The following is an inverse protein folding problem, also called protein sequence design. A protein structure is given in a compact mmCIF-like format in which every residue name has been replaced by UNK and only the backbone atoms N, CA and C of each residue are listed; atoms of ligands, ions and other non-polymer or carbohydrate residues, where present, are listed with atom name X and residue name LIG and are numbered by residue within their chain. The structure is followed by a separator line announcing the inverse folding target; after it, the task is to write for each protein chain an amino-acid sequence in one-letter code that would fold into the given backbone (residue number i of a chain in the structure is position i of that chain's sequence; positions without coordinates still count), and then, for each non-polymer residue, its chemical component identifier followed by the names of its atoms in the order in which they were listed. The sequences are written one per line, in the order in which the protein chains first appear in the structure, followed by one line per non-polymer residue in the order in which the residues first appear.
data_IF_258652401451
#
_entry.id   IF_258652401451
#
_cell.length_a   1.000
_cell.length_b   1.000
_cell.length_c   1.000
_cell.angle_alpha   90.00
_cell.angle_beta   90.00
_cell.angle_gamma   90.00
#
_symmetry.space_group_name_H-M   'P 1'
#
loop_
_entity.id
_entity.type
_entity.pdbx_description
1 polymer ?
#
# COMPACT_ATOMS: atom_id res chain seq x y z
N UNK A 1 -16.96 -9.87 -5.86
CA UNK A 1 -15.97 -10.19 -5.41
C UNK A 1 -14.65 -9.75 -4.81
N UNK A 2 -14.93 -8.40 -4.83
CA UNK A 2 -13.51 -7.88 -4.19
C UNK A 2 -14.48 -6.98 -3.42
N UNK A 3 -15.54 -6.63 -3.40
CA UNK A 3 -16.15 -5.64 -2.06
C UNK A 3 -16.39 -6.69 -1.01
N UNK A 4 -16.92 -8.10 -1.59
CA UNK A 4 -17.03 -8.87 -0.15
C UNK A 4 -15.59 -9.12 0.41
N UNK A 5 -14.61 -9.50 -0.44
CA UNK A 5 -13.42 -9.52 0.25
C UNK A 5 -13.56 -8.74 1.63
N UNK A 6 -13.39 -7.11 0.62
CA UNK A 6 -13.48 -5.43 1.70
C UNK A 6 -14.17 -6.06 3.04
N UNK A 7 -15.37 -6.09 2.73
CA UNK A 7 -16.09 -6.54 3.61
C UNK A 7 -15.77 -7.30 5.10
N UNK A 8 -15.75 -8.81 4.69
CA UNK A 8 -14.88 -9.48 5.17
C UNK A 8 -13.71 -9.25 5.91
N UNK A 9 -13.04 -8.71 5.06
CA UNK A 9 -11.48 -8.16 5.87
C UNK A 9 -11.93 -6.76 6.83
N UNK A 10 -12.73 -6.08 6.43
CA UNK A 10 -13.20 -5.51 7.64
C UNK A 10 -14.14 -6.11 8.75
N UNK A 11 -14.74 -6.94 8.85
CA UNK A 11 -15.18 -7.73 10.04
C UNK A 11 -14.32 -8.51 11.09
N UNK A 12 -13.34 -9.37 10.09
CA UNK A 12 -12.13 -9.46 10.90
C UNK A 12 -11.15 -8.55 11.95
N UNK A 13 -10.78 -7.38 10.72
CA UNK A 13 -9.75 -6.27 11.13
C UNK A 13 -10.38 -5.41 12.02
N UNK A 14 -9.55 -4.83 13.10
CA UNK A 14 -9.98 -4.15 14.24
C UNK A 14 -10.44 -2.79 13.58
N UNK A 15 -11.69 -2.20 14.28
CA UNK A 15 -11.95 -2.59 15.24
C UNK A 15 -13.25 -3.06 15.19
N UNK A 16 -13.44 -3.78 13.94
CA UNK A 16 -15.04 -4.30 13.95
C UNK A 16 -14.97 -5.87 14.78
N UNK A 17 -14.32 -6.28 14.99
CA UNK A 17 -13.47 -7.41 15.30
C UNK A 17 -14.06 -7.16 16.91
N UNK A 18 -13.31 -6.34 17.28
CA UNK A 18 -14.15 -5.76 18.82
C UNK A 18 -15.22 -6.03 19.42
N UNK A 19 -16.17 -4.71 18.42
CA UNK A 19 -17.34 -4.92 18.13
C UNK A 19 -18.24 -6.14 18.39
N UNK A 20 -17.79 -7.04 17.44
CA UNK A 20 -18.85 -8.50 17.44
C UNK A 20 -18.35 -9.13 18.45
N UNK A 21 -17.16 -9.37 18.94
CA UNK A 21 -17.38 -9.53 20.53
C UNK A 21 -17.68 -9.45 21.81
N UNK A 22 -17.85 -7.60 21.66
CA UNK A 22 -18.80 -6.97 22.51
C UNK A 22 -20.16 -7.56 22.30
N UNK A 23 -20.93 -7.50 21.37
CA UNK A 23 -22.01 -7.85 20.83
C UNK A 23 -22.76 -9.23 21.16
N UNK A 24 -21.49 -10.46 21.04
CA UNK A 24 -21.12 -11.67 21.84
C UNK A 24 -21.55 -11.77 22.82
N UNK A 25 -20.49 -11.24 23.51
CA UNK A 25 -20.46 -10.60 25.31
C UNK A 25 -22.08 -10.19 26.04
N UNK A 26 -22.19 -9.23 25.09
CA UNK A 26 -23.71 -8.33 25.70
C UNK A 26 -25.25 -9.50 25.38
N UNK A 27 -25.12 -10.61 24.41
CA UNK A 27 -25.93 -11.35 24.45
C UNK A 27 -25.73 -12.68 25.11
N UNK A 28 -24.48 -13.15 25.70
CA UNK A 28 -24.25 -14.15 26.39
C UNK A 28 -25.11 -13.94 27.84
N UNK A 29 -24.74 -12.22 28.11
CA UNK A 29 -24.77 -11.63 29.56
C UNK A 29 -26.50 -11.48 29.26
N UNK A 30 -27.72 -11.62 28.62
CA UNK A 30 -28.88 -11.73 28.54
C UNK A 30 -29.26 -13.03 28.66
N UNK A 31 -28.59 -14.31 28.19
CA UNK A 31 -28.68 -15.55 28.53
C UNK A 31 -28.23 -16.33 29.55
N UNK A 32 -28.02 -15.18 30.67
CA UNK A 32 -27.24 -15.88 31.88
C UNK A 32 -26.20 -16.36 31.76
N UNK A 33 -25.25 -16.22 30.89
CA UNK A 33 -24.08 -16.89 31.17
C UNK A 33 -23.10 -15.67 31.47
N UNK A 34 -23.17 -15.12 32.74
CA UNK A 34 -22.48 -13.76 32.97
C UNK A 34 -21.43 -13.41 32.85
N UNK A 35 -20.81 -14.71 33.43
CA UNK A 35 -18.99 -14.95 33.84
C UNK A 35 -18.41 -15.21 32.54
N UNK A 36 -18.87 -15.59 31.76
CA UNK A 36 -18.51 -16.08 30.13
C UNK A 36 -18.52 -14.57 29.49
N UNK A 37 -19.42 -13.73 29.68
CA UNK A 37 -19.48 -12.38 28.86
C UNK A 37 -19.08 -11.63 29.54
N UNK A 38 -18.54 -11.24 31.05
CA UNK A 38 -17.72 -10.46 31.14
C UNK A 38 -15.88 -11.13 30.49
N UNK A 39 -15.70 -12.32 31.08
CA UNK A 39 -14.52 -12.77 29.95
C UNK A 39 -14.45 -12.47 29.06
N UNK A 40 -15.42 -12.74 27.69
CA UNK A 40 -15.43 -12.16 26.56
C UNK A 40 -15.19 -10.76 25.96
N UNK A 41 -15.99 -9.93 27.04
CA UNK A 41 -15.80 -8.70 27.59
C UNK A 41 -14.38 -7.84 27.30
N UNK A 42 -13.65 -8.32 28.58
CA UNK A 42 -12.19 -8.28 29.24
C UNK A 42 -11.51 -8.55 27.75
N UNK A 43 -11.59 -9.91 27.28
CA UNK A 43 -10.91 -9.63 26.36
C UNK A 43 -10.75 -9.04 25.30
N UNK A 44 -11.54 -8.76 24.52
CA UNK A 44 -12.25 -7.69 23.87
C UNK A 44 -11.66 -6.08 24.42
N UNK A 45 -11.67 -5.84 25.22
CA UNK A 45 -10.76 -4.66 25.35
C UNK A 45 -9.36 -4.99 25.19
N UNK A 46 -8.95 -6.04 26.48
CA UNK A 46 -7.63 -6.12 26.44
C UNK A 46 -6.77 -6.63 24.94
N UNK A 47 -7.95 -6.82 23.92
CA UNK A 47 -6.89 -6.83 22.89
C UNK A 47 -7.17 -5.78 22.02
N UNK A 48 -7.94 -5.00 21.91
CA UNK A 48 -8.34 -3.76 21.18
C UNK A 48 -7.31 -2.80 21.79
N UNK A 49 -7.00 -2.85 23.06
CA UNK A 49 -6.17 -2.12 23.75
C UNK A 49 -4.54 -2.63 23.37
N UNK A 50 -4.13 -3.66 23.38
CA UNK A 50 -3.15 -3.92 22.67
C UNK A 50 -2.49 -3.16 21.22
N UNK A 51 -3.85 -4.48 20.59
CA UNK A 51 -3.16 -3.45 18.91
C UNK A 51 -3.47 -2.19 19.00
N UNK A 52 -4.27 -1.35 19.25
CA UNK A 52 -3.97 0.37 19.54
C UNK A 52 -2.98 0.59 19.92
N UNK A 53 -1.94 -0.17 20.73
CA UNK A 53 -0.84 0.79 21.01
C UNK A 53 0.27 0.46 19.75
N UNK A 54 1.45 1.06 19.78
CA UNK A 54 2.71 1.62 18.97
C UNK A 54 3.20 0.37 18.58
N UNK A 55 3.48 -0.66 19.92
CA UNK A 55 4.45 -1.74 20.59
C UNK A 55 3.49 -2.71 19.23
N UNK A 56 2.17 -2.79 19.09
CA UNK A 56 1.83 -3.70 17.84
C UNK A 56 2.26 -3.21 16.19
N UNK A 57 2.33 -1.79 16.23
CA UNK A 57 2.59 -1.90 14.84
C UNK A 57 4.30 -1.83 14.45
N UNK A 58 5.03 -1.75 15.46
CA UNK A 58 6.49 -2.34 15.38
C UNK A 58 6.68 -3.50 14.95
N UNK A 59 5.94 -4.26 16.23
CA UNK A 59 6.27 -5.52 15.92
C UNK A 59 5.71 -6.73 14.31
N UNK A 60 4.59 -5.28 13.94
CA UNK A 60 4.06 -6.41 12.67
C UNK A 60 4.77 -5.69 11.03
N UNK A 61 5.91 -4.54 11.52
CA UNK A 61 6.85 -3.98 10.73
C UNK A 61 8.12 -4.58 10.44
N UNK A 62 8.70 -5.49 11.78
CA UNK A 62 9.92 -5.68 11.59
C UNK A 62 10.32 -7.20 11.22
N UNK A 63 9.15 -7.96 10.37
CA UNK A 63 9.18 -9.13 9.93
C UNK A 63 9.60 -9.11 8.44
N UNK A 64 10.19 -8.27 7.62
CA UNK A 64 10.26 -8.37 6.58
C UNK A 64 11.69 -8.62 5.95
N UNK A 65 12.15 -10.26 5.61
CA UNK A 65 13.22 -10.80 5.54
C UNK A 65 13.81 -10.35 4.14
N UNK A 66 13.42 -8.97 3.35
CA UNK A 66 13.77 -8.87 2.25
C UNK A 66 15.35 -8.08 2.44
N UNK A 67 16.64 -8.23 1.53
CA UNK A 67 18.10 -8.42 1.77
C UNK A 67 18.24 -6.73 1.32
N UNK A 68 18.83 -5.99 2.34
CA UNK A 68 19.31 -4.60 1.99
C UNK A 68 20.34 -4.91 0.27
N UNK A 69 19.14 -4.11 -0.53
CA UNK A 69 19.92 -4.48 -1.59
C UNK A 69 20.92 -2.66 -1.65
N UNK A 70 21.78 -3.30 -3.02
CA UNK A 70 23.10 -2.16 -2.78
C UNK A 70 22.44 -1.33 -4.14
N UNK A 71 23.00 -0.38 -4.40
CA UNK A 71 22.96 0.21 -5.80
C UNK A 71 23.23 0.13 -7.16
N UNK A 72 24.16 -1.61 -7.28
CA UNK A 72 24.89 -1.84 -8.51
C UNK A 72 23.45 -3.22 -8.59
N UNK A 73 22.54 -3.53 -7.28
CA UNK A 73 21.44 -4.59 -7.53
C UNK A 73 20.25 -4.12 -8.33
N UNK A 74 20.50 -2.70 -8.46
CA UNK A 74 19.18 -1.85 -8.81
C UNK A 74 20.11 -1.96 -10.17
N UNK A 75 21.05 -1.08 -10.85
CA UNK A 75 21.69 -1.02 -12.13
C UNK A 75 21.28 -1.98 -13.01
N UNK A 76 21.25 -3.38 -12.27
CA UNK A 76 20.86 -4.63 -13.11
C UNK A 76 19.05 -4.30 -13.73
N UNK A 77 18.24 -3.37 -13.32
CA UNK A 77 17.02 -3.42 -13.44
C UNK A 77 17.14 -2.67 -14.57
N UNK A 78 15.65 -2.58 -15.48
CA UNK A 78 15.39 -1.90 -16.26
C UNK A 78 14.39 -0.46 -16.56
N UNK A 79 13.65 -0.74 -15.64
CA UNK A 79 12.76 0.88 -15.38
C UNK A 79 12.39 0.77 -13.95
N UNK A 80 11.85 1.97 -13.35
CA UNK A 80 11.28 2.01 -11.78
C UNK A 80 9.83 2.24 -11.80
N UNK A 81 8.92 0.87 -11.46
CA UNK A 81 8.09 1.19 -11.16
C UNK A 81 7.46 1.73 -9.76
N UNK A 82 6.57 2.75 -9.63
CA UNK A 82 6.25 3.33 -8.20
C UNK A 82 4.48 2.84 -7.97
N UNK A 83 4.27 2.60 -7.11
CA UNK A 83 3.03 1.88 -6.80
C UNK A 83 2.39 3.34 -6.02
N UNK A 84 1.19 4.00 -6.03
CA UNK A 84 0.60 4.51 -5.53
C UNK A 84 0.44 4.51 -3.86
N UNK A 85 0.45 5.18 -3.09
CA UNK A 85 0.41 5.29 -1.81
C UNK A 85 -0.98 5.93 -0.76
N UNK A 86 -1.49 6.41 -1.22
CA UNK A 86 -2.62 7.40 -0.64
C UNK A 86 -2.76 8.83 -0.98
N UNK A 87 -3.37 9.54 -1.72
CA UNK A 87 -3.52 10.63 -1.69
C UNK A 87 -4.82 11.32 -1.13
N UNK A 88 -4.91 12.44 -0.93
CA UNK A 88 -5.93 13.64 0.02
C UNK A 88 -6.17 14.66 -1.09
N UNK A 89 -7.57 14.77 -0.68
CA UNK A 89 -8.40 15.92 -1.07
C UNK A 89 -7.41 17.09 -0.49
N UNK A 90 -6.98 18.33 -1.15
CA UNK A 90 -6.74 19.91 -0.75
C UNK A 90 -7.21 20.66 -0.81
N UNK A 91 -6.72 22.11 -0.47
CA UNK A 91 -6.99 23.39 -0.79
C UNK A 91 -5.97 23.79 -0.81
N UNK A 92 -4.60 23.36 -0.27
CA UNK A 92 -3.41 23.45 -0.14
C UNK A 92 -2.34 23.43 -1.80
N UNK A 93 -1.37 23.73 -1.58
CA UNK A 93 -0.30 23.41 -2.64
C UNK A 93 -0.81 23.54 -3.88
N UNK A 94 -1.73 24.72 -4.24
CA UNK A 94 -2.49 25.16 -5.55
C UNK A 94 -3.20 24.14 -6.33
N UNK A 95 -3.37 22.88 -5.48
CA UNK A 95 -4.13 21.75 -5.74
C UNK A 95 -5.17 21.09 -5.57
N UNK A 96 -6.38 20.53 -5.94
CA UNK A 96 -7.33 19.64 -5.81
C UNK A 96 -6.97 18.73 -4.60
N UNK A 97 -6.05 18.27 -5.34
CA UNK A 97 -5.58 16.91 -4.55
C UNK A 97 -3.77 16.93 -4.06
N UNK A 98 -3.55 16.39 -3.12
CA UNK A 98 -2.11 16.07 -2.81
C UNK A 98 -1.64 14.55 -2.68
N UNK A 99 -0.53 14.08 -2.54
CA UNK A 99 0.00 12.65 -2.62
C UNK A 99 0.10 12.80 -1.00
N UNK A 100 -0.36 11.55 0.02
CA UNK A 100 -0.27 11.40 1.27
C UNK A 100 1.56 11.14 1.61
N UNK A 101 1.63 11.26 3.05
CA UNK A 101 2.73 11.13 3.10
C UNK A 101 3.79 9.74 2.75
N UNK A 102 2.88 8.78 2.86
CA UNK A 102 3.86 7.14 1.99
C UNK A 102 3.92 7.47 0.59
N UNK A 103 2.58 8.19 -0.13
CA UNK A 103 3.09 8.29 -1.54
C UNK A 103 4.57 9.36 -1.56
N UNK A 104 4.51 9.96 -0.83
CA UNK A 104 5.85 11.21 -0.85
C UNK A 104 6.94 10.35 -0.81
N UNK A 105 6.97 9.29 0.22
CA UNK A 105 8.07 9.00 0.59
C UNK A 105 8.97 7.68 -0.15
N UNK A 106 8.16 7.34 -1.29
CA UNK A 106 8.20 6.79 -2.43
C UNK A 106 8.51 7.15 -3.24
N UNK A 107 8.18 8.57 -3.75
CA UNK A 107 8.42 9.53 -5.16
C UNK A 107 10.08 9.90 -4.45
N UNK A 108 10.07 10.29 -3.52
CA UNK A 108 11.60 10.35 -2.86
C UNK A 108 12.51 9.66 -3.05
N UNK A 109 12.30 8.36 -2.68
CA UNK A 109 13.32 7.02 -3.01
C UNK A 109 13.09 6.67 -4.43
N UNK A 110 12.09 6.96 -5.16
CA UNK A 110 12.01 6.59 -6.86
C UNK A 110 12.90 7.62 -7.14
N UNK A 111 13.22 8.92 -7.06
CA UNK A 111 13.83 10.17 -7.51
C UNK A 111 15.27 9.87 -7.47
N UNK A 112 15.51 9.44 -5.89
CA UNK A 112 17.00 9.52 -5.84
C UNK A 112 17.52 8.06 -6.71
N UNK A 113 16.55 6.95 -6.79
CA UNK A 113 17.01 5.49 -7.73
C UNK A 113 17.35 6.39 -9.15
N UNK A 114 16.04 7.10 -9.71
CA UNK A 114 16.20 7.64 -10.94
C UNK A 114 17.83 8.46 -11.12
N UNK A 115 18.01 9.07 -10.19
CA UNK A 115 19.26 10.17 -10.54
C UNK A 115 20.13 9.13 -10.76
N UNK A 116 20.22 8.44 -9.57
CA UNK A 116 21.53 7.08 -9.76
C UNK A 116 21.72 6.20 -10.76
N UNK A 117 20.48 5.85 -11.42
CA UNK A 117 20.53 4.89 -12.52
C UNK A 117 20.11 5.10 -13.82
N UNK A 118 19.14 6.32 -13.69
CA UNK A 118 19.22 6.78 -15.07
C UNK A 118 17.93 6.01 -15.21
N UNK A 119 17.40 4.83 -14.82
CA UNK A 119 16.77 4.52 -15.72
C UNK A 119 14.94 5.13 -15.58
N UNK A 120 13.74 4.47 -16.46
CA UNK A 120 12.72 4.99 -17.03
C UNK A 120 11.75 5.13 -15.86
N UNK A 121 11.06 5.48 -15.13
CA UNK A 121 10.08 5.60 -14.47
C UNK A 121 8.51 5.19 -15.08
N UNK A 122 8.17 4.44 -14.30
CA UNK A 122 6.34 4.08 -14.32
C UNK A 122 5.70 4.77 -13.24
N UNK A 123 4.58 5.11 -12.87
CA UNK A 123 3.86 5.16 -12.09
C UNK A 123 2.43 4.79 -12.27
N UNK A 124 1.77 3.79 -10.92
CA UNK A 124 1.01 3.07 -10.62
C UNK A 124 -0.71 3.11 -10.19
N UNK A 125 -1.45 3.66 -10.51
CA UNK A 125 -2.52 3.72 -9.30
C UNK A 125 -3.65 4.77 -9.71
N UNK A 126 -4.94 4.17 -8.92
CA UNK A 126 -6.10 4.55 -9.31
C UNK A 126 -6.26 5.80 -8.51
N UNK A 127 -7.48 6.29 -9.03
CA UNK A 127 -8.46 6.86 -7.87
C UNK A 127 -9.94 7.45 -8.09
N UNK A 128 -10.92 6.76 -7.13
CA UNK A 128 -12.01 7.24 -6.80
C UNK A 128 -12.77 8.05 -6.87
N UNK A 129 -11.39 9.84 -6.78
CA UNK A 129 -12.56 10.93 -6.65
C UNK A 129 -10.88 11.61 -7.37
N UNK A 130 -11.05 12.95 -7.98
CA UNK A 130 -10.04 13.66 -8.76
C UNK A 130 -9.00 12.58 -9.72
N UNK A 131 -7.62 13.63 -9.27
CA UNK A 131 -6.62 12.92 -10.56
C UNK A 131 -6.29 11.57 -9.82
N UNK A 132 -5.96 10.89 -11.15
CA UNK A 132 -5.63 9.33 -10.49
C UNK A 132 -3.91 9.32 -9.68
N UNK A 133 -3.71 8.47 -8.42
CA UNK A 133 -2.58 8.58 -7.96
C UNK A 133 -1.07 8.24 -9.37
N UNK A 134 -1.38 7.71 -10.13
CA UNK A 134 -0.41 7.38 -11.20
C UNK A 134 0.08 8.98 -11.98
N UNK A 135 -1.04 9.50 -12.22
CA UNK A 135 -1.37 11.11 -12.43
C UNK A 135 -0.71 11.93 -11.79
N UNK A 136 -1.04 11.96 -10.50
CA UNK A 136 -0.40 12.67 -9.63
C UNK A 136 0.90 12.47 -8.98
N UNK A 137 1.47 11.18 -9.10
CA UNK A 137 2.95 10.70 -8.47
C UNK A 137 3.42 11.10 -9.72
N UNK A 138 3.51 11.67 -11.02
CA UNK A 138 3.65 11.63 -12.42
C UNK A 138 4.24 13.46 -12.03
N UNK A 139 2.87 14.13 -11.62
CA UNK A 139 3.22 15.40 -11.82
C UNK A 139 4.31 15.93 -10.99
N UNK A 140 4.28 15.18 -9.59
CA UNK A 140 4.96 15.62 -8.25
C UNK A 140 6.41 15.70 -8.61
N UNK A 141 7.16 13.83 -9.23
CA UNK A 141 8.42 13.60 -9.61
C UNK A 141 8.87 14.82 -10.54
N UNK A 142 8.24 15.06 -11.60
CA UNK A 142 8.45 16.32 -12.66
C UNK A 142 8.42 17.36 -12.13
N UNK A 143 7.72 18.46 -10.97
CA UNK A 143 7.80 19.50 -10.82
C UNK A 143 8.21 19.61 -9.66
N UNK A 144 8.77 18.73 -8.56
CA UNK A 144 9.61 18.42 -7.20
C UNK A 144 10.75 18.00 -7.47
N UNK A 145 10.72 16.57 -8.16
CA UNK A 145 12.33 16.05 -7.54
C UNK A 145 12.87 16.05 -9.56
N UNK A 146 12.14 17.10 -10.36
CA UNK A 146 12.83 17.33 -11.47
C UNK A 146 13.31 15.48 -12.61
N UNK A 147 12.10 14.64 -12.21
CA UNK A 147 12.52 13.01 -12.65
C UNK A 147 11.19 13.39 -14.06
N UNK A 148 11.62 13.10 -14.63
CA UNK A 148 10.26 12.35 -16.05
C UNK A 148 10.17 10.94 -15.51
N UNK A 149 8.85 10.51 -15.79
CA UNK A 149 8.08 9.47 -15.77
C UNK A 149 7.57 9.61 -17.42
N UNK A 150 8.13 7.81 -17.70
CA UNK A 150 8.05 7.43 -18.84
C UNK A 150 6.44 7.07 -19.31
N UNK A 151 6.09 5.86 -18.48
CA UNK A 151 4.51 5.84 -18.18
C UNK A 151 3.80 5.74 -17.20
N UNK A 152 2.51 6.38 -17.38
CA UNK A 152 1.47 6.31 -16.44
C UNK A 152 0.27 5.34 -16.43
N UNK A 153 0.24 4.90 -15.45
CA UNK A 153 -1.36 3.57 -15.30
C UNK A 153 -2.04 3.97 -14.32
N UNK A 154 -3.15 4.47 -14.68
CA UNK A 154 -3.93 5.20 -13.96
C UNK A 154 -5.35 4.85 -13.60
N UNK A 155 -5.53 3.26 -13.67
CA UNK A 155 -6.67 2.78 -14.02
C UNK A 155 -6.87 1.66 -12.61
N UNK A 156 -5.32 1.31 -12.51
CA UNK A 156 -5.47 -0.32 -11.57
C UNK A 156 -6.19 -0.03 -10.01
N UNK A 157 -6.99 -0.77 -9.31
CA UNK A 157 -8.12 -0.43 -8.31
C UNK A 157 -7.56 -0.78 -6.85
N UNK A 158 -6.25 -2.01 -7.10
CA UNK A 158 -5.81 -2.95 -6.49
C UNK A 158 -4.48 -3.52 -6.62
N UNK A 159 -3.64 -3.92 -5.87
CA UNK A 159 -1.95 -4.47 -5.89
C UNK A 159 -1.99 -5.58 -7.38
N UNK A 160 -2.62 -6.26 -7.61
CA UNK A 160 -3.32 -7.35 -8.51
C UNK A 160 -3.15 -6.66 -9.56
N UNK A 161 -4.07 -6.13 -9.92
CA UNK A 161 -3.84 -5.18 -11.54
C UNK A 161 -2.56 -4.24 -11.27
N UNK A 162 -2.10 -3.34 -10.42
CA UNK A 162 -1.16 -2.56 -10.56
C UNK A 162 0.04 -3.58 -11.11
N UNK A 163 0.28 -4.52 -11.08
CA UNK A 163 1.11 -5.89 -11.68
C UNK A 163 0.35 -6.03 -12.76
N UNK A 164 -0.41 -6.58 -13.21
CA UNK A 164 -1.00 -6.52 -14.29
C UNK A 164 -0.62 -6.04 -15.09
N UNK A 165 -1.34 -4.78 -14.93
CA UNK A 165 -1.57 -3.27 -16.20
C UNK A 165 -0.18 -2.89 -16.23
N UNK A 166 1.13 -2.62 -15.20
CA UNK A 166 2.43 -2.30 -15.47
C UNK A 166 2.80 -3.49 -16.67
N UNK A 167 3.01 -4.65 -16.01
CA UNK A 167 3.59 -5.69 -17.19
C UNK A 167 2.84 -5.71 -18.53
N UNK A 168 1.96 -5.38 -19.07
CA UNK A 168 1.34 -5.04 -19.95
C UNK A 168 1.78 -3.86 -20.77
N UNK A 169 2.37 -2.69 -19.92
CA UNK A 169 2.63 -1.44 -20.67
C UNK A 169 4.60 -1.51 -20.98
N UNK A 170 5.26 -2.59 -19.80
CA UNK A 170 6.46 -2.50 -19.96
C UNK A 170 6.83 -3.55 -20.87
N UNK A 171 6.15 -4.55 -21.25
CA UNK A 171 6.43 -5.94 -22.36
C UNK A 171 6.39 -5.49 -23.59
N UNK A 172 5.91 -4.26 -24.01
CA UNK A 172 6.29 -3.80 -25.35
C UNK A 172 7.14 -2.66 -25.41
N UNK A 173 8.20 -2.51 -24.45
CA UNK A 173 9.22 -1.45 -24.62
C UNK A 173 10.47 -3.11 -24.31
N UNK A 174 10.32 -4.45 -24.10
CA UNK A 174 10.99 -5.45 -23.78
C UNK A 174 11.66 -5.30 -22.19
N UNK A 175 10.67 -4.94 -21.50
CA UNK A 175 11.38 -4.58 -20.12
C UNK A 175 10.91 -5.77 -19.08
N UNK A 176 11.83 -6.57 -18.57
CA UNK A 176 11.56 -7.83 -17.89
C UNK A 176 12.48 -7.62 -16.66
N UNK A 177 12.60 -6.41 -16.10
CA UNK A 177 13.31 -6.67 -14.69
C UNK A 177 13.08 -5.04 -14.28
N UNK A 178 12.31 -5.11 -13.31
CA UNK A 178 12.28 -3.48 -12.83
C UNK A 178 12.53 -3.49 -11.25
N UNK A 179 12.61 -2.17 -10.90
CA UNK A 179 12.96 -1.87 -9.26
C UNK A 179 11.30 -1.80 -8.88
N UNK A 180 10.88 -2.08 -8.09
CA UNK A 180 9.78 -2.02 -7.22
C UNK A 180 9.63 -1.23 -6.41
N UNK A 181 9.11 0.05 -6.00
CA UNK A 181 9.07 1.11 -5.14
C UNK A 181 8.14 0.73 -4.39
N UNK A 182 7.95 0.56 -2.99
CA UNK A 182 6.56 0.91 -2.27
C UNK A 182 6.95 0.56 -0.96
N UNK A 183 6.31 0.76 0.44
CA UNK A 183 7.07 1.32 1.63
C UNK A 183 6.86 -0.50 1.99
N UNK A 184 7.63 -0.64 2.81
CA UNK A 184 8.23 -2.09 3.72
C UNK A 184 6.75 -3.00 4.33
N UNK A 185 5.71 -1.98 4.74
CA UNK A 185 4.71 -2.96 5.30
C UNK A 185 4.22 -3.67 4.00
N UNK A 186 3.95 -3.10 2.98
CA UNK A 186 3.50 -3.61 1.37
C UNK A 186 4.35 -4.49 0.66
N UNK A 187 6.04 -4.10 1.00
CA UNK A 187 6.79 -4.91 0.00
C UNK A 187 6.41 -6.33 -0.51
N UNK A 188 6.22 -7.26 0.50
CA UNK A 188 6.32 -8.63 0.80
C UNK A 188 4.68 -9.10 0.06
N UNK A 189 3.46 -8.60 0.04
CA UNK A 189 2.13 -8.29 -0.80
C UNK A 189 2.85 -7.68 -2.44
N UNK A 190 3.45 -7.07 -2.66
CA UNK A 190 3.96 -6.00 -3.67
C UNK A 190 5.02 -7.58 -4.73
N UNK A 191 5.73 -7.76 -3.64
CA UNK A 191 6.63 -8.74 -4.53
C UNK A 191 5.82 -10.29 -5.02
N UNK A 192 5.05 -10.27 -4.03
CA UNK A 192 4.34 -11.74 -4.33
C UNK A 192 3.43 -11.46 -5.89
N UNK A 193 2.83 -10.59 -5.99
CA UNK A 193 1.60 -10.28 -7.21
C UNK A 193 2.48 -9.81 -8.07
N UNK A 194 3.59 -9.25 -7.90
CA UNK A 194 4.33 -8.93 -9.55
C UNK A 194 5.20 -9.85 -9.81
N UNK A 195 5.13 -10.99 -8.95
CA UNK A 195 6.16 -11.93 -9.39
C UNK A 195 5.58 -13.04 -9.98
N UNK A 196 3.89 -12.93 -9.67
CA UNK A 196 2.85 -13.69 -10.21
C UNK A 196 2.84 -13.49 -12.03
N UNK A 197 3.24 -12.36 -11.59
CA UNK A 197 3.24 -11.52 -13.70
C UNK A 197 4.62 -12.26 -14.43
N UNK A 198 5.38 -12.21 -13.47
CA UNK A 198 6.68 -12.51 -14.44
C UNK A 198 7.14 -11.26 -15.30
N UNK A 199 7.73 -10.33 -14.23
CA UNK A 199 7.91 -8.95 -14.78
C UNK A 199 9.28 -9.33 -13.56
#
# INVERSE_FOLDING_TARGET
MLELGKLLTALIAPPFNTFVLLIIAAILYLVHFKKLAKFIALISFTWLYIISTPFTGLLLTDNDDTPALTLDDYKQAQAIVILGGGSYPTKELYAETASGSPQLERLRYAAFLQKETGLPVLTTGYSLIGISEGDLMAKELNQFFNVPTQWIENKARNTEENASFTKNILIKDNIQKIILVTNQWHMKRAKYLFGKTRI
#
